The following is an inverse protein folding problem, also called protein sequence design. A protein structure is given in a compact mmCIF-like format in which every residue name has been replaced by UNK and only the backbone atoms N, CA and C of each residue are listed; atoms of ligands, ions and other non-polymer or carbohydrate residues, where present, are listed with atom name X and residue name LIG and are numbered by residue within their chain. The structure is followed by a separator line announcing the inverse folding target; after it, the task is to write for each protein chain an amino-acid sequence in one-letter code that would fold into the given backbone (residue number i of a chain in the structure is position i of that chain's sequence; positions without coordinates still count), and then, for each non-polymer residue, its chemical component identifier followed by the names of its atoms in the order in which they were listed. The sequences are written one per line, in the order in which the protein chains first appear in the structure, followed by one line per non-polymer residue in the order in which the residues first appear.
data_IF_855345634386
#
_entry.id   IF_855345634386
#
_cell.length_a   1.000
_cell.length_b   1.000
_cell.length_c   1.000
_cell.angle_alpha   90.00
_cell.angle_beta   90.00
_cell.angle_gamma   90.00
#
_symmetry.space_group_name_H-M   'P 1'
#
loop_
_entity.id
_entity.type
_entity.pdbx_description
1 polymer ?
#
# COMPACT_ATOMS: atom_id res chain seq x y z
N UNK A 1 -3.22 -15.39 10.48
CA UNK A 1 -3.56 -14.84 10.26
C UNK A 1 -3.28 -13.99 10.00
N UNK A 2 -2.89 -14.44 10.53
CA UNK A 2 -2.81 -13.20 10.35
C UNK A 2 -3.04 -12.37 10.53
N UNK A 3 -3.05 -13.04 10.23
CA UNK A 3 -3.32 -12.05 10.02
C UNK A 3 -3.87 -12.51 9.96
N UNK A 4 -3.61 -12.22 10.34
CA UNK A 4 -4.31 -12.15 10.23
C UNK A 4 -4.60 -11.90 10.22
N UNK A 5 -4.69 -12.26 11.00
CA UNK A 5 -5.68 -11.82 11.06
C UNK A 5 -5.55 -11.04 11.34
N UNK A 6 -5.54 -11.59 12.28
CA UNK A 6 -5.61 -10.62 12.30
C UNK A 6 -6.56 -10.37 12.31
N UNK A 7 -6.60 -10.33 11.62
CA UNK A 7 -7.59 -9.91 11.81
C UNK A 7 -8.41 -9.47 11.75
N UNK A 8 -8.09 -10.34 12.19
CA UNK A 8 -8.76 -9.75 12.19
C UNK A 8 -9.67 -9.04 12.83
N UNK A 9 -9.82 -9.87 13.04
CA UNK A 9 -10.39 -8.54 13.60
C UNK A 9 -10.27 -8.58 13.96
N UNK A 10 -10.70 -8.68 14.17
CA UNK A 10 -10.99 -7.93 14.39
C UNK A 10 -11.40 -7.39 14.05
N UNK A 11 -11.47 -7.64 13.83
CA UNK A 11 -12.29 -6.41 13.93
C UNK A 11 -12.93 -6.34 13.83
N UNK A 12 -13.26 -6.52 13.19
CA UNK A 12 -14.13 -6.49 13.03
C UNK A 12 -15.31 -5.61 13.91
N UNK A 13 -15.15 -5.82 14.04
CA UNK A 13 -15.47 -5.46 14.33
C UNK A 13 -16.53 -4.62 14.50
N UNK A 14 -16.51 -4.42 15.13
CA UNK A 14 -17.06 -3.65 15.31
C UNK A 14 -16.74 -2.76 15.57
N UNK A 15 -16.73 -2.63 15.23
CA UNK A 15 -16.69 -0.98 15.20
C UNK A 15 -17.65 -0.65 14.92
N UNK A 16 -18.48 -0.86 14.79
CA UNK A 16 -18.64 -0.43 13.79
C UNK A 16 -19.77 0.78 14.24
N UNK A 17 -19.58 0.86 15.11
CA UNK A 17 -20.04 1.86 15.13
C UNK A 17 -18.98 3.15 14.53
N UNK A 18 -20.06 3.87 14.42
CA UNK A 18 -19.39 4.84 13.10
C UNK A 18 -18.62 5.70 14.28
N UNK A 19 -17.65 6.34 14.03
CA UNK A 19 -16.47 7.61 14.92
C UNK A 19 -16.60 8.66 13.45
N UNK A 20 -17.69 9.49 13.96
CA UNK A 20 -17.72 10.38 12.70
C UNK A 20 -15.78 11.36 12.71
N UNK A 21 -15.16 10.83 13.95
CA UNK A 21 -13.53 11.47 13.82
C UNK A 21 -12.92 10.34 13.56
N UNK A 22 -13.13 9.27 13.17
CA UNK A 22 -12.20 8.19 13.07
C UNK A 22 -11.07 8.63 12.25
N UNK A 23 -10.42 7.91 12.63
CA UNK A 23 -8.83 8.10 12.08
C UNK A 23 -8.91 7.35 10.62
N UNK A 24 -8.66 7.71 9.73
CA UNK A 24 -8.01 7.60 8.18
C UNK A 24 -7.43 6.18 8.83
N UNK A 25 -7.81 4.75 7.96
CA UNK A 25 -6.87 3.65 7.94
C UNK A 25 -6.60 3.37 6.71
N UNK A 26 -6.44 4.03 6.09
CA UNK A 26 -5.47 3.74 4.80
C UNK A 26 -5.48 5.15 3.66
N UNK A 27 -4.23 4.99 3.19
CA UNK A 27 -3.88 6.00 2.15
C UNK A 27 -3.95 5.05 1.33
N UNK A 28 -3.46 5.34 -0.36
CA UNK A 28 -3.87 5.27 -0.98
C UNK A 28 -3.39 5.59 -2.61
N UNK A 29 -3.45 4.90 -3.94
CA UNK A 29 -3.57 5.46 -4.86
C UNK A 29 -3.52 4.29 -6.01
N UNK A 30 -4.36 4.22 -6.91
CA UNK A 30 -4.49 3.62 -8.41
C UNK A 30 -4.47 4.28 -9.19
N UNK A 31 -3.72 2.85 -10.46
CA UNK A 31 -4.16 3.85 -11.82
C UNK A 31 -4.78 2.41 -12.34
N UNK A 32 -5.15 2.93 -13.46
CA UNK A 32 -6.38 1.89 -14.83
C UNK A 32 -5.67 2.43 -15.73
N UNK A 33 -5.24 1.18 -16.49
CA UNK A 33 -4.87 1.12 -18.53
C UNK A 33 -5.21 1.28 -19.01
N UNK A 34 -5.64 1.72 -20.03
CA UNK A 34 -6.29 1.94 -21.24
C UNK A 34 -6.01 0.84 -21.99
N UNK A 35 -4.73 0.50 -22.22
CA UNK A 35 -3.87 -0.59 -22.86
C UNK A 35 -3.11 -1.83 -21.59
N UNK A 36 -3.29 -2.91 -21.52
CA UNK A 36 -3.11 -4.09 -20.25
C UNK A 36 -1.58 -3.92 -20.57
N UNK A 37 -0.66 -3.69 -19.47
CA UNK A 37 0.25 -4.10 -19.19
C UNK A 37 0.38 -5.36 -19.23
N UNK A 38 1.81 -5.49 -19.77
CA UNK A 38 2.16 -7.55 -20.42
C UNK A 38 3.66 -7.12 -19.48
N UNK A 39 4.05 -6.10 -19.08
CA UNK A 39 5.76 -6.12 -18.95
C UNK A 39 6.08 -6.04 -17.30
N UNK A 40 6.93 -6.46 -16.68
CA UNK A 40 7.18 -6.15 -15.30
C UNK A 40 7.58 -4.51 -15.19
N UNK A 41 8.69 -4.62 -16.63
CA UNK A 41 9.61 -3.19 -16.34
C UNK A 41 8.29 -2.22 -16.80
N UNK A 42 6.90 -2.16 -17.89
CA UNK A 42 5.88 -1.18 -17.66
C UNK A 42 5.26 -1.35 -16.49
N UNK A 43 4.86 -2.52 -15.76
CA UNK A 43 4.37 -2.19 -14.59
C UNK A 43 5.15 -1.87 -13.61
N UNK A 44 6.52 -1.80 -13.73
CA UNK A 44 7.25 -1.42 -12.23
C UNK A 44 7.73 0.72 -12.32
N UNK A 45 7.03 0.88 -13.93
CA UNK A 45 7.44 2.26 -14.15
C UNK A 45 5.79 2.58 -13.42
N UNK A 46 4.97 2.43 -13.48
CA UNK A 46 4.26 2.57 -13.38
C UNK A 46 3.64 2.41 -12.09
N UNK A 47 4.31 1.70 -11.17
CA UNK A 47 4.48 1.93 -9.59
C UNK A 47 5.18 3.11 -9.13
N UNK A 48 6.23 3.16 -9.98
CA UNK A 48 7.03 4.71 -9.24
C UNK A 48 6.10 5.57 -9.48
N UNK A 49 4.77 5.93 -10.64
CA UNK A 49 4.19 7.20 -10.64
C UNK A 49 3.30 6.71 -9.12
N UNK A 50 2.56 5.56 -8.97
CA UNK A 50 1.93 5.35 -8.18
C UNK A 50 2.15 5.54 -6.41
N UNK A 51 3.19 5.06 -5.99
CA UNK A 51 4.07 5.55 -5.22
C UNK A 51 4.41 6.87 -5.31
N UNK A 52 4.59 7.73 -5.55
CA UNK A 52 4.54 8.92 -5.96
C UNK A 52 3.74 9.74 -5.49
N UNK A 53 2.38 9.13 -5.55
CA UNK A 53 0.95 10.07 -4.92
C UNK A 53 0.88 9.50 -3.68
N UNK A 54 1.40 8.33 -3.77
CA UNK A 54 1.22 7.75 -2.51
C UNK A 54 1.94 8.72 -1.19
N UNK A 55 2.85 8.94 -1.56
CA UNK A 55 4.00 9.76 -0.64
C UNK A 55 3.53 11.17 -0.31
N UNK A 56 3.23 11.40 -1.43
CA UNK A 56 2.52 13.16 -1.40
C UNK A 56 1.21 12.80 -0.53
N UNK A 57 0.52 12.28 -0.73
CA UNK A 57 -0.88 11.97 0.06
C UNK A 57 -0.40 11.68 1.66
N UNK A 58 0.57 11.05 1.93
CA UNK A 58 0.92 10.01 3.20
C UNK A 58 1.74 11.90 3.71
N UNK A 59 2.29 12.60 2.99
CA UNK A 59 2.86 14.09 3.61
C UNK A 59 2.30 14.91 3.94
N UNK A 60 1.19 15.08 2.81
CA UNK A 60 -0.02 16.10 3.25
C UNK A 60 -1.02 15.29 4.59
N UNK A 61 -0.61 14.46 5.02
CA UNK A 61 -1.49 13.58 5.96
C UNK A 61 -0.64 13.72 7.39
N UNK A 62 0.24 13.93 6.78
CA UNK A 62 1.65 13.65 8.20
C UNK A 62 2.08 12.45 8.92
N UNK A 63 1.83 11.31 7.64
CA UNK A 63 1.61 10.12 8.17
C UNK A 63 2.42 8.75 7.58
N UNK A 64 3.03 8.02 8.77
CA UNK A 64 3.35 7.01 7.88
C UNK A 64 2.54 5.50 8.26
N UNK A 65 3.14 4.86 7.91
CA UNK A 65 2.66 3.59 7.36
C UNK A 65 3.46 2.29 7.78
N UNK A 66 2.62 1.07 8.24
CA UNK A 66 3.66 -0.24 8.88
C UNK A 66 2.92 -1.37 7.77
N UNK A 67 2.13 -1.09 7.34
CA UNK A 67 1.37 -2.25 5.85
C UNK A 67 1.18 -1.57 4.69
N UNK A 68 2.00 -2.24 3.61
CA UNK A 68 1.93 -1.93 2.34
C UNK A 68 0.76 -2.98 1.52
N UNK A 69 -0.37 -2.51 1.31
CA UNK A 69 -1.15 -3.60 0.11
C UNK A 69 -0.96 -3.67 -1.47
N UNK A 70 -0.75 -4.30 -2.42
CA UNK A 70 -0.41 -3.84 -3.42
C UNK A 70 -1.64 -4.72 -4.38
N UNK A 71 -2.62 -4.02 -4.97
CA UNK A 71 -3.93 -4.85 -5.95
C UNK A 71 -3.04 -4.52 -7.12
N UNK A 72 -3.64 -5.87 -7.70
CA UNK A 72 -3.31 -6.23 -8.95
C UNK A 72 -4.96 -6.60 -9.81
N UNK A 73 -5.37 -5.95 -10.75
CA UNK A 73 -6.70 -6.48 -11.36
C UNK A 73 -6.18 -6.68 -12.81
N UNK A 74 -6.40 -7.54 -13.01
CA UNK A 74 -6.22 -8.48 -14.16
C UNK A 74 -7.12 -8.04 -15.31
N UNK A 75 -6.71 -8.07 -16.82
CA UNK A 75 -7.85 -7.97 -18.11
C UNK A 75 -9.10 -8.81 -17.82
N UNK A 76 -9.16 -9.92 -17.09
CA UNK A 76 -10.39 -11.00 -16.94
C UNK A 76 -11.21 -9.87 -15.79
N UNK A 77 -10.77 -9.07 -15.41
CA UNK A 77 -11.69 -8.73 -14.19
C UNK A 77 -11.12 -9.65 -12.66
N UNK A 78 -10.50 -10.55 -12.74
CA UNK A 78 -9.65 -10.95 -11.31
C UNK A 78 -8.57 -9.94 -10.87
N UNK A 79 -9.07 -9.90 -9.18
CA UNK A 79 -8.63 -8.76 -8.70
C UNK A 79 -7.50 -9.70 -7.41
N UNK A 80 -6.62 -9.40 -7.06
CA UNK A 80 -5.64 -9.94 -6.21
C UNK A 80 -5.23 -8.74 -5.22
N UNK A 81 -4.95 -9.03 -4.23
CA UNK A 81 -4.31 -8.04 -3.14
C UNK A 81 -3.24 -8.71 -2.05
N UNK A 82 -1.81 -8.12 -2.17
CA UNK A 82 -1.09 -8.80 -1.32
C UNK A 82 -0.72 -7.86 -0.28
N UNK A 83 -0.51 -7.86 0.62
CA UNK A 83 -0.10 -7.29 1.71
C UNK A 83 1.49 -7.63 2.33
N UNK A 84 2.54 -6.80 2.99
CA UNK A 84 3.47 -6.65 3.77
C UNK A 84 3.39 -5.94 4.51
N UNK A 85 3.66 -6.24 6.01
CA UNK A 85 3.81 -5.50 7.34
C UNK A 85 5.08 -5.17 7.45
N UNK A 86 5.99 -4.05 7.76
CA UNK A 86 7.42 -3.84 8.03
C UNK A 86 7.72 -3.53 9.13
N UNK A 87 8.81 -3.44 10.13
CA UNK A 87 9.26 -3.26 11.81
C UNK A 87 8.87 -1.55 11.46
N UNK A 88 9.37 -1.20 10.41
CA UNK A 88 9.51 0.44 10.79
C UNK A 88 8.32 1.28 9.67
N UNK A 89 7.95 2.11 10.02
CA UNK A 89 6.65 2.44 8.92
C UNK A 89 7.90 3.54 8.00
N UNK A 90 7.18 3.25 6.92
CA UNK A 90 7.38 3.67 5.87
C UNK A 90 6.67 5.10 5.11
N UNK A 91 7.41 6.15 4.71
CA UNK A 91 6.44 6.99 3.86
C UNK A 91 7.00 7.64 2.39
N UNK A 92 8.23 6.99 2.38
CA UNK A 92 9.29 7.91 1.05
C UNK A 92 8.64 6.78 -0.08
N UNK A 93 8.52 7.59 -1.09
CA UNK A 93 8.07 6.36 -2.74
C UNK A 93 9.26 5.38 -2.89
N UNK A 94 10.61 5.62 -2.78
CA UNK A 94 11.45 5.11 -2.06
C UNK A 94 11.22 3.20 -1.88
N UNK A 95 11.26 3.84 -0.60
CA UNK A 95 10.64 2.47 0.03
C UNK A 95 9.67 1.68 -0.09
N UNK A 96 8.06 2.71 -0.21
CA UNK A 96 7.15 1.74 -0.99
C UNK A 96 7.41 0.72 -2.32
N UNK A 97 7.71 1.86 -3.06
CA UNK A 97 8.37 1.05 -4.47
C UNK A 97 9.05 0.00 -4.65
N UNK A 98 10.35 -0.26 -3.55
CA UNK A 98 10.80 -1.46 -3.68
C UNK A 98 9.95 -2.42 -3.22
N UNK A 99 9.32 -2.16 -2.06
CA UNK A 99 8.36 -3.30 -1.48
C UNK A 99 7.18 -3.62 -2.55
N UNK A 100 6.82 -2.84 -2.95
CA UNK A 100 5.64 -2.77 -4.12
C UNK A 100 6.30 -3.98 -5.04
N UNK A 101 7.39 -3.53 -5.95
CA UNK A 101 7.86 -4.58 -6.88
C UNK A 101 8.03 -5.81 -6.49
N UNK A 102 8.91 -5.78 -5.28
CA UNK A 102 8.77 -7.01 -4.35
C UNK A 102 7.63 -7.69 -4.68
N UNK A 103 6.30 -7.66 -4.18
CA UNK A 103 5.40 -7.96 -3.79
C UNK A 103 4.60 -8.25 -4.92
N UNK A 104 4.39 -7.31 -6.69
CA UNK A 104 4.57 -7.49 -7.88
C UNK A 104 5.38 -8.37 -8.69
N UNK A 105 6.83 -9.02 -8.39
CA UNK A 105 7.53 -9.76 -8.85
C UNK A 105 7.01 -11.02 -8.21
N UNK A 106 6.65 -11.46 -7.20
CA UNK A 106 6.17 -12.99 -6.13
C UNK A 106 4.80 -13.30 -6.86
N UNK A 107 4.28 -11.98 -6.92
CA UNK A 107 3.15 -12.15 -7.14
C UNK A 107 2.06 -12.33 -8.50
N UNK A 108 3.05 -11.73 -9.23
CA UNK A 108 2.54 -11.69 -11.20
C UNK A 108 2.18 -13.03 -11.58
N UNK A 109 1.09 -13.76 -12.17
CA UNK A 109 0.98 -14.73 -12.80
C UNK A 109 1.78 -14.58 -14.39
N UNK A 110 1.80 -15.72 -14.77
CA UNK A 110 3.33 -15.78 -16.10
C UNK A 110 1.84 -15.43 -17.09
N UNK A 111 2.28 -14.54 -18.18
CA UNK A 111 1.76 -14.24 -19.25
C UNK A 111 0.52 -12.89 -18.68
N UNK A 112 0.76 -11.95 -18.12
CA UNK A 112 0.16 -11.41 -17.05
C UNK A 112 -0.68 -10.34 -18.26
N UNK A 113 -1.53 -9.79 -18.08
CA UNK A 113 -2.66 -8.79 -18.70
C UNK A 113 -3.13 -8.08 -17.55
N UNK A 114 -2.52 -6.60 -16.98
CA UNK A 114 -2.65 -6.06 -15.87
C UNK A 114 -3.41 -4.84 -16.60
N UNK A 115 -4.71 -4.93 -15.90
CA UNK A 115 -5.74 -2.94 -15.96
C UNK A 115 -5.34 -2.40 -14.96
N UNK A 116 -4.92 -2.80 -13.83
CA UNK A 116 -5.15 -1.68 -13.05
C UNK A 116 -3.88 -2.36 -11.99
N UNK A 117 -3.47 -1.28 -11.08
CA UNK A 117 -2.22 -1.40 -10.21
C UNK A 117 -2.36 -0.12 -9.15
N UNK A 118 -2.61 -0.86 -7.32
CA UNK A 118 -3.10 0.22 -6.95
C UNK A 118 -2.09 0.02 -5.40
N UNK A 119 -1.46 0.86 -4.98
CA UNK A 119 -0.97 0.73 -3.49
C UNK A 119 -1.47 1.49 -2.62
N UNK A 120 -1.60 1.02 -1.09
CA UNK A 120 -2.17 1.53 -0.25
C UNK A 120 -1.16 1.08 0.89
N UNK A 121 -1.32 2.45 1.69
CA UNK A 121 -0.52 2.15 3.11
C UNK A 121 -1.42 2.32 4.23
N UNK A 122 -1.46 1.16 5.35
CA UNK A 122 -2.05 0.95 6.23
C UNK A 122 -1.44 0.64 8.00
N UNK A 123 -1.91 0.75 8.61
CA UNK A 123 -1.53 0.94 10.01
C UNK A 123 -0.69 2.11 10.01
N UNK A 124 -1.16 3.16 9.98
CA UNK A 124 -0.45 4.36 9.73
C UNK A 124 -0.41 5.29 11.17
N UNK A 125 0.85 5.51 11.49
CA UNK A 125 1.01 6.62 12.42
C UNK A 125 1.40 8.00 12.54
N UNK A 126 1.18 8.58 13.57
CA UNK A 126 2.33 9.96 13.05
C UNK A 126 3.58 9.97 12.72
N UNK A 127 3.45 10.53 11.54
CA UNK A 127 4.99 10.97 10.96
C UNK A 127 5.62 12.29 12.01
N UNK A 128 5.30 12.76 12.33
CA UNK A 128 5.99 13.28 13.25
C UNK A 128 6.58 12.89 14.82
N UNK A 129 6.03 11.53 15.14
CA UNK A 129 6.51 11.23 16.07
C UNK A 129 7.19 10.08 15.70
N UNK A 130 7.38 9.57 14.43
CA UNK A 130 8.37 8.49 14.40
C UNK A 130 9.29 9.42 14.51
N UNK A 131 9.79 10.44 13.32
CA UNK A 131 10.45 11.36 13.50
C UNK A 131 11.44 11.92 14.21
N UNK A 132 10.80 12.20 15.40
CA UNK A 132 10.96 13.09 16.65
C UNK A 132 12.13 11.23 16.90
N UNK A 133 10.92 10.42 17.23
CA UNK A 133 12.35 9.43 18.03
C UNK A 133 13.73 8.92 17.26
N UNK A 134 13.77 9.02 15.72
CA UNK A 134 14.96 8.86 14.65
C UNK A 134 15.90 9.48 15.21
N UNK A 135 15.40 11.14 15.10
CA UNK A 135 16.12 11.88 15.72
C UNK A 135 17.32 11.62 17.17
N UNK A 136 16.58 10.95 17.96
CA UNK A 136 16.60 11.01 19.72
C UNK A 136 17.68 10.22 19.32
N UNK A 137 17.77 9.08 18.55
CA UNK A 137 18.74 7.55 18.55
C UNK A 137 19.82 8.33 17.76
N UNK A 138 20.44 9.25 17.11
CA UNK A 138 21.14 9.93 16.87
C UNK A 138 22.71 10.61 17.76
#
# INVERSE_FOLDING_TARGET
KVGRHYFRVAQAQDNRRVNPNRIRKSIGAERSFTEDLRTLETMAAALVTIVDEVEARMLKAKKMGYTLTLKIKYADYRQITRSRTVDLPMQQATDMGILAQALLEHHLEPQPRVRLLGVAMANLVPAQLVGYQQLSLL
#
